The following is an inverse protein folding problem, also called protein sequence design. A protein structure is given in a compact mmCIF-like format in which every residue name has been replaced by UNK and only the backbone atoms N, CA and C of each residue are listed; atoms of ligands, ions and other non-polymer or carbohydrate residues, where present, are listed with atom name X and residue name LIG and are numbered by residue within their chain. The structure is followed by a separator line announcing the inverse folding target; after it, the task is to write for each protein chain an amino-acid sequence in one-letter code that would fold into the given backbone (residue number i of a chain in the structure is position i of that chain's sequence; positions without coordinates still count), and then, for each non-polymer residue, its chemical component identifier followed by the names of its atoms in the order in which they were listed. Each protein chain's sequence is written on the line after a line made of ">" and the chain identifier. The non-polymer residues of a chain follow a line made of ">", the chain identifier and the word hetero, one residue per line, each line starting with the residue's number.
data_IF_628632399975
#
_entry.id   IF_628632399975
#
_cell.length_a   1.000
_cell.length_b   1.000
_cell.length_c   1.000
_cell.angle_alpha   90.00
_cell.angle_beta   90.00
_cell.angle_gamma   90.00
#
_symmetry.space_group_name_H-M   'P 1'
#
loop_
_entity.id
_entity.type
_entity.pdbx_description
1 polymer ?
#
# COMPACT_ATOMS: atom_id res chain seq x y z
N UNK A 1 -8.84 -5.78 -16.35
CA UNK A 1 -9.08 -5.83 -17.79
C UNK A 1 -9.95 -6.77 -18.10
N UNK A 2 -10.83 -6.57 -18.93
CA UNK A 2 -11.59 -7.00 -19.81
C UNK A 2 -11.44 -7.73 -20.92
N UNK A 3 -12.47 -8.31 -21.22
CA UNK A 3 -12.54 -9.16 -22.41
C UNK A 3 -11.98 -9.15 -23.75
N UNK A 4 -12.42 -8.46 -23.89
CA UNK A 4 -12.00 -7.79 -25.45
C UNK A 4 -10.68 -6.68 -25.81
N UNK A 5 -10.18 -5.98 -24.27
CA UNK A 5 -9.12 -5.28 -24.40
C UNK A 5 -7.89 -6.75 -24.08
N UNK A 6 -8.13 -8.10 -23.40
CA UNK A 6 -6.89 -8.91 -23.70
C UNK A 6 -7.23 -9.49 -25.30
N UNK A 7 -8.48 -9.58 -25.99
CA UNK A 7 -8.23 -10.06 -27.28
C UNK A 7 -7.87 -9.13 -28.05
N UNK A 8 -7.78 -7.36 -27.90
CA UNK A 8 -6.99 -6.41 -28.51
C UNK A 8 -5.75 -6.47 -28.61
N UNK A 9 -5.27 -6.77 -27.56
CA UNK A 9 -3.60 -6.80 -26.95
C UNK A 9 -3.57 -8.53 -27.49
N UNK A 10 -3.73 -9.53 -27.82
CA UNK A 10 -3.55 -10.83 -28.46
C UNK A 10 -3.24 -10.30 -29.81
N UNK A 11 -4.04 -9.87 -30.40
CA UNK A 11 -3.84 -9.67 -31.56
C UNK A 11 -2.95 -9.56 -32.69
N UNK A 12 -2.20 -8.65 -32.68
CA UNK A 12 -1.08 -8.06 -33.21
C UNK A 12 0.04 -9.45 -32.62
N UNK A 13 1.01 -9.67 -34.25
CA UNK A 13 1.88 -10.32 -33.32
C UNK A 13 3.28 -9.36 -34.07
N UNK A 14 3.31 -9.15 -32.97
CA UNK A 14 4.69 -8.63 -33.51
C UNK A 14 6.12 -9.55 -34.16
N UNK A 15 7.32 -8.43 -35.30
CA UNK A 15 7.71 -8.89 -35.51
C UNK A 15 9.30 -9.63 -35.31
N UNK A 16 9.20 -9.16 -33.53
CA UNK A 16 10.40 -9.17 -32.74
C UNK A 16 10.16 -10.18 -31.54
N UNK A 17 8.99 -10.85 -31.80
CA UNK A 17 8.86 -11.90 -30.64
C UNK A 17 9.32 -13.18 -30.82
N UNK A 18 9.60 -13.86 -29.98
CA UNK A 18 10.13 -15.12 -30.27
C UNK A 18 9.27 -16.39 -31.02
N UNK A 19 9.46 -17.33 -31.21
CA UNK A 19 8.15 -17.98 -32.12
C UNK A 19 7.69 -18.88 -31.31
N UNK A 20 8.34 -19.38 -29.92
CA UNK A 20 7.58 -20.13 -28.95
C UNK A 20 6.61 -19.09 -27.99
N UNK A 21 7.01 -17.82 -28.12
CA UNK A 21 6.09 -17.06 -27.03
C UNK A 21 4.98 -16.43 -28.21
N UNK A 22 5.35 -16.31 -29.33
CA UNK A 22 4.52 -16.41 -30.01
C UNK A 22 3.15 -17.15 -30.69
N UNK A 23 3.81 -18.83 -30.55
CA UNK A 23 2.74 -19.99 -30.35
C UNK A 23 1.81 -19.89 -29.32
N UNK A 24 2.24 -19.12 -27.79
CA UNK A 24 1.58 -19.15 -26.89
C UNK A 24 0.57 -18.01 -26.94
N UNK A 25 0.89 -17.08 -27.47
CA UNK A 25 -0.11 -15.87 -27.78
C UNK A 25 -1.26 -16.28 -28.32
N UNK A 26 -0.96 -16.87 -29.98
CA UNK A 26 -2.09 -17.33 -30.68
C UNK A 26 -3.08 -18.58 -29.58
N UNK A 27 -2.06 -19.45 -28.97
CA UNK A 27 -3.25 -20.19 -28.20
C UNK A 27 -4.20 -19.60 -26.86
N UNK A 28 -3.30 -18.45 -26.74
CA UNK A 28 -4.22 -17.75 -25.09
C UNK A 28 -5.18 -16.92 -25.74
N UNK A 29 -5.06 -16.77 -27.08
CA UNK A 29 -6.01 -15.81 -27.92
C UNK A 29 -6.80 -16.79 -28.31
N UNK A 30 -6.74 -17.71 -29.04
CA UNK A 30 -7.84 -19.01 -29.27
C UNK A 30 -8.88 -19.62 -27.91
N UNK A 31 -8.00 -19.74 -26.84
CA UNK A 31 -8.35 -20.11 -25.64
C UNK A 31 -9.89 -19.04 -24.97
N UNK A 32 -9.26 -17.60 -24.94
CA UNK A 32 -10.00 -16.91 -24.81
C UNK A 32 -11.30 -16.33 -25.66
N UNK A 33 -11.26 -16.62 -26.86
CA UNK A 33 -11.88 -16.37 -28.09
C UNK A 33 -12.85 -17.80 -27.37
N UNK A 34 -12.76 -18.53 -27.41
CA UNK A 34 -13.87 -19.74 -27.73
C UNK A 34 -15.05 -19.58 -26.50
N UNK A 35 -14.74 -18.63 -25.53
CA UNK A 35 -15.65 -18.51 -23.79
C UNK A 35 -16.94 -17.63 -24.74
N UNK A 36 -18.25 -18.19 -24.05
CA UNK A 36 -19.11 -17.42 -23.93
C UNK A 36 -19.18 -16.63 -22.98
N UNK A 37 -18.92 -15.10 -22.97
CA UNK A 37 -18.91 -14.31 -21.87
C UNK A 37 -20.72 -14.47 -21.08
N UNK A 38 -21.74 -15.38 -21.02
CA UNK A 38 -22.41 -15.56 -20.47
C UNK A 38 -22.34 -17.16 -19.75
N UNK A 39 -21.16 -17.85 -20.21
CA UNK A 39 -21.23 -18.71 -19.44
C UNK A 39 -20.22 -18.85 -17.65
N UNK A 40 -20.92 -18.14 -16.79
CA UNK A 40 -19.93 -18.35 -15.62
C UNK A 40 -19.40 -19.79 -15.27
N UNK A 41 -20.01 -21.11 -15.74
CA UNK A 41 -19.50 -22.46 -15.23
C UNK A 41 -17.79 -22.53 -16.01
N UNK A 42 -17.84 -21.79 -16.87
CA UNK A 42 -16.84 -22.39 -18.00
C UNK A 42 -15.37 -21.39 -17.52
N UNK A 43 -15.42 -20.59 -16.85
CA UNK A 43 -14.25 -19.84 -16.60
C UNK A 43 -13.61 -20.29 -15.57
N UNK A 44 -13.61 -21.13 -14.78
CA UNK A 44 -12.84 -22.00 -14.00
C UNK A 44 -11.77 -22.73 -14.78
N UNK A 45 -12.10 -23.57 -15.53
CA UNK A 45 -11.63 -23.79 -16.36
C UNK A 45 -10.61 -23.64 -17.67
N UNK A 46 -11.04 -22.26 -17.99
CA UNK A 46 -10.88 -21.83 -18.77
C UNK A 46 -8.89 -21.20 -17.76
N UNK A 47 -9.32 -20.68 -16.95
CA UNK A 47 -8.45 -20.10 -16.27
C UNK A 47 -7.38 -21.06 -16.04
N UNK A 48 -7.70 -22.34 -15.48
CA UNK A 48 -6.81 -23.23 -15.59
C UNK A 48 -6.18 -23.55 -16.89
N UNK A 49 -6.59 -23.84 -17.71
CA UNK A 49 -6.13 -23.80 -19.32
C UNK A 49 -5.11 -22.83 -19.40
N UNK A 50 -5.35 -21.45 -19.19
CA UNK A 50 -4.11 -20.52 -19.18
C UNK A 50 -2.97 -20.15 -18.20
N UNK A 51 -3.48 -20.86 -16.82
CA UNK A 51 -2.37 -21.02 -16.13
C UNK A 51 -1.54 -22.12 -16.49
N UNK A 52 -2.33 -23.27 -16.89
CA UNK A 52 -1.18 -24.55 -16.58
C UNK A 52 -0.75 -24.78 -18.02
N UNK A 53 -1.33 -23.81 -19.26
CA UNK A 53 -0.98 -24.12 -20.71
C UNK A 53 -0.16 -23.50 -21.37
N UNK A 54 -0.14 -21.74 -20.70
CA UNK A 54 0.61 -20.56 -21.00
C UNK A 54 1.19 -20.15 -20.08
N UNK A 55 0.92 -19.83 -18.65
CA UNK A 55 1.71 -19.32 -17.64
C UNK A 55 2.93 -20.04 -17.42
N UNK A 56 2.36 -21.21 -17.07
CA UNK A 56 3.37 -22.36 -16.36
C UNK A 56 4.72 -22.39 -17.18
N UNK A 57 4.36 -22.42 -18.50
CA UNK A 57 5.55 -22.75 -19.79
C UNK A 57 6.16 -21.17 -19.50
N UNK A 58 6.11 -20.14 -19.47
CA UNK A 58 6.63 -18.81 -19.63
C UNK A 58 7.32 -18.52 -18.42
N UNK A 59 7.39 -19.42 -17.21
CA UNK A 59 8.21 -19.34 -16.09
C UNK A 59 8.82 -21.00 -15.94
N UNK A 60 8.65 -21.57 -16.75
CA UNK A 60 9.91 -23.28 -16.30
C UNK A 60 11.41 -22.82 -16.51
N UNK A 61 11.57 -21.65 -17.04
CA UNK A 61 13.20 -21.53 -17.04
C UNK A 61 13.64 -20.89 -15.91
N UNK A 62 12.91 -20.11 -15.12
CA UNK A 62 13.15 -19.14 -13.88
C UNK A 62 12.35 -19.64 -12.59
N UNK A 63 13.53 -20.45 -11.70
CA UNK A 63 12.90 -20.99 -10.33
C UNK A 63 13.45 -20.15 -9.19
N UNK A 64 12.21 -19.54 -8.63
CA UNK A 64 12.21 -18.83 -7.63
C UNK A 64 12.73 -20.13 -5.92
N UNK A 65 13.69 -18.54 -5.76
CA UNK A 65 14.86 -19.50 -4.35
C UNK A 65 14.22 -19.87 -3.06
N UNK A 66 13.23 -19.48 -2.67
CA UNK A 66 12.22 -19.94 -1.99
C UNK A 66 11.16 -20.83 -1.82
N UNK A 67 10.77 -20.93 -3.30
CA UNK A 67 9.85 -21.83 -3.37
C UNK A 67 10.20 -23.49 -4.02
N UNK A 68 9.55 -24.65 -3.79
CA UNK A 68 9.73 -25.60 -4.51
C UNK A 68 9.42 -25.33 -5.78
N UNK A 69 9.07 -26.70 -6.66
CA UNK A 69 9.05 -26.71 -8.06
C UNK A 69 7.26 -26.80 -7.93
N UNK A 70 6.83 -27.38 -7.14
CA UNK A 70 5.33 -27.09 -7.03
C UNK A 70 4.76 -26.00 -5.78
N UNK A 71 5.56 -24.88 -5.82
CA UNK A 71 4.98 -23.67 -5.31
C UNK A 71 4.92 -23.46 -4.17
N UNK A 72 5.35 -24.92 -3.29
CA UNK A 72 5.08 -24.48 -1.90
C UNK A 72 6.71 -23.78 -0.99
N UNK A 73 6.26 -23.50 0.03
CA UNK A 73 7.51 -22.49 0.76
C UNK A 73 8.65 -23.69 1.06
N UNK A 74 9.92 -23.49 0.82
CA UNK A 74 11.03 -24.61 0.19
C UNK A 74 11.52 -24.22 2.21
N UNK A 75 11.73 -25.65 2.21
CA UNK A 75 12.40 -25.73 4.05
C UNK A 75 13.88 -25.67 4.09
N UNK A 76 14.89 -26.15 2.57
CA UNK A 76 15.75 -25.70 2.28
C UNK A 76 16.42 -24.31 2.31
N UNK A 77 17.39 -23.90 3.05
CA UNK A 77 17.82 -22.39 2.61
C UNK A 77 18.68 -22.45 1.32
N UNK A 78 18.18 -21.45 0.63
CA UNK A 78 18.32 -21.44 -0.76
C UNK A 78 20.52 -20.83 -0.46
N UNK A 79 21.02 -21.41 -1.63
CA UNK A 79 22.30 -20.82 -1.39
C UNK A 79 22.47 -19.54 -1.89
N UNK A 80 23.26 -18.55 -1.29
CA UNK A 80 22.70 -16.98 -1.84
C UNK A 80 23.65 -16.99 -3.36
N UNK A 81 22.16 -16.23 -4.28
CA UNK A 81 22.18 -15.96 -5.37
C UNK A 81 23.40 -15.66 -5.42
N UNK A 82 24.14 -16.07 -6.61
CA UNK A 82 25.71 -15.30 -6.90
C UNK A 82 25.26 -13.76 -7.21
N UNK A 83 26.20 -13.20 -6.86
CA UNK A 83 26.07 -11.86 -6.97
C UNK A 83 26.32 -11.91 -8.58
N UNK A 84 27.45 -12.22 -9.07
CA UNK A 84 27.35 -12.17 -10.37
C UNK A 84 25.94 -12.14 -11.62
N UNK A 85 24.96 -13.34 -11.24
CA UNK A 85 24.00 -13.48 -11.67
C UNK A 85 23.13 -12.29 -11.66
N UNK A 86 23.05 -11.66 -10.64
CA UNK A 86 22.42 -10.60 -9.95
C UNK A 86 23.10 -9.04 -10.92
N UNK A 87 24.24 -9.21 -11.36
CA UNK A 87 24.95 -7.87 -12.06
C UNK A 87 24.91 -8.77 -14.28
N UNK A 88 25.11 -9.67 -14.02
CA UNK A 88 25.46 -10.24 -15.49
C UNK A 88 23.61 -10.03 -16.39
N UNK A 89 22.51 -9.54 -15.60
CA UNK A 89 20.98 -9.58 -16.30
C UNK A 89 21.47 -8.00 -16.80
N UNK A 90 22.29 -7.28 -16.58
CA UNK A 90 22.47 -5.99 -16.89
C UNK A 90 22.83 -6.00 -18.57
N UNK A 91 21.61 -5.99 -19.51
CA UNK A 91 21.41 -5.69 -20.55
C UNK A 91 22.54 -5.11 -21.40
N UNK A 92 23.29 -6.08 -22.29
CA UNK A 92 23.62 -6.30 -23.29
C UNK A 92 21.89 -6.26 -24.07
N UNK A 93 21.68 -5.20 -24.83
CA UNK A 93 20.37 -5.08 -25.59
C UNK A 93 20.06 -6.30 -26.70
N UNK A 94 20.99 -7.31 -26.70
CA UNK A 94 20.24 -8.30 -27.51
C UNK A 94 19.61 -9.41 -26.43
N UNK A 95 18.33 -8.79 -26.78
CA UNK A 95 16.85 -10.20 -26.20
C UNK A 95 17.49 -11.54 -26.48
N UNK A 96 18.04 -12.27 -26.67
CA UNK A 96 18.60 -13.35 -26.44
C UNK A 96 18.66 -14.10 -25.44
N UNK A 97 18.87 -13.53 -24.46
CA UNK A 97 19.25 -14.14 -22.67
C UNK A 97 17.44 -14.15 -21.64
N UNK A 98 17.35 -12.95 -22.06
CA UNK A 98 15.82 -12.46 -21.43
C UNK A 98 15.01 -13.85 -21.21
N UNK A 99 14.64 -14.01 -19.67
CA UNK A 99 13.39 -15.07 -19.05
C UNK A 99 11.93 -14.75 -20.49
N UNK A 100 12.05 -16.11 -20.73
CA UNK A 100 10.76 -15.91 -21.75
C UNK A 100 9.35 -15.33 -20.93
N UNK A 101 9.12 -14.76 -20.05
CA UNK A 101 7.80 -14.00 -19.53
C UNK A 101 8.62 -12.51 -19.68
N UNK A 102 9.62 -12.05 -20.19
CA UNK A 102 10.43 -10.66 -20.40
C UNK A 102 10.24 -10.71 -21.92
N UNK A 103 9.84 -10.01 -22.37
CA UNK A 103 9.12 -10.33 -23.85
C UNK A 103 8.98 -8.90 -24.25
N UNK A 104 9.68 -7.99 -25.77
CA UNK A 104 9.20 -7.40 -25.97
C UNK A 104 8.28 -6.24 -26.12
N UNK A 105 7.02 -7.30 -26.15
CA UNK A 105 5.97 -7.19 -26.54
C UNK A 105 4.74 -7.73 -24.73
N UNK A 106 4.36 -7.24 -24.47
CA UNK A 106 3.84 -7.51 -22.98
C UNK A 106 2.80 -8.82 -23.22
N UNK A 107 3.24 -9.74 -23.21
CA UNK A 107 1.99 -11.04 -23.12
C UNK A 107 1.92 -11.36 -21.39
N UNK A 108 2.92 -11.12 -20.96
CA UNK A 108 2.70 -11.99 -19.41
C UNK A 108 1.93 -11.20 -18.75
N UNK A 109 2.11 -9.51 -18.44
CA UNK A 109 1.33 -8.47 -17.49
C UNK A 109 -0.57 -8.54 -17.94
N UNK A 110 -0.50 -8.17 -19.17
CA UNK A 110 -2.09 -8.15 -19.35
C UNK A 110 -2.51 -9.65 -19.48
N UNK A 111 -1.88 -10.82 -19.63
CA UNK A 111 -2.69 -12.23 -19.39
C UNK A 111 -2.89 -12.21 -18.00
N UNK A 112 -1.85 -12.06 -17.23
CA UNK A 112 -2.36 -12.23 -16.04
C UNK A 112 -3.06 -11.25 -15.02
N UNK A 113 -3.21 -10.11 -15.65
CA UNK A 113 -4.25 -8.89 -14.94
C UNK A 113 -5.55 -9.54 -15.34
N UNK A 114 -5.41 -10.20 -16.73
CA UNK A 114 -6.84 -10.82 -16.90
C UNK A 114 -7.28 -11.62 -16.05
N UNK A 115 -6.59 -12.76 -15.89
CA UNK A 115 -6.99 -13.92 -15.15
C UNK A 115 -7.23 -13.41 -13.50
N UNK A 116 -6.11 -12.71 -13.07
CA UNK A 116 -6.90 -12.05 -11.63
C UNK A 116 -8.19 -11.49 -11.66
N UNK A 117 -8.13 -10.71 -12.57
CA UNK A 117 -9.65 -9.71 -12.53
C UNK A 117 -10.90 -11.04 -13.10
N UNK A 118 -10.69 -11.71 -13.80
CA UNK A 118 -11.79 -12.52 -13.55
C UNK A 118 -12.18 -13.74 -12.75
N UNK A 119 -11.36 -13.90 -11.56
CA UNK A 119 -11.43 -14.46 -10.25
C UNK A 119 -12.38 -13.50 -9.54
N UNK A 120 -11.98 -11.86 -9.37
CA UNK A 120 -13.12 -11.07 -8.99
C UNK A 120 -14.40 -10.84 -9.57
N UNK A 121 -14.40 -11.03 -10.73
CA UNK A 121 -15.91 -11.51 -11.26
C UNK A 121 -16.71 -12.26 -10.95
N UNK A 122 -16.23 -13.73 -10.52
CA UNK A 122 -17.11 -14.83 -9.76
C UNK A 122 -18.04 -14.61 -9.06
N UNK A 123 -19.17 -14.63 -9.32
CA UNK A 123 -19.90 -14.63 -8.03
C UNK A 123 -19.59 -15.14 -6.84
N UNK A 124 -19.91 -14.32 -5.68
CA UNK A 124 -19.71 -14.74 -3.97
C UNK A 124 -20.53 -14.62 -3.63
N UNK A 125 -21.66 -15.83 -4.11
CA UNK A 125 -23.01 -15.90 -3.59
C UNK A 125 -22.92 -16.81 -2.14
N UNK A 126 -23.06 -16.46 -1.09
CA UNK A 126 -23.43 -17.27 0.18
C UNK A 126 -23.07 -16.22 1.11
N UNK A 127 -23.74 -15.54 1.82
CA UNK A 127 -23.27 -14.75 3.79
C UNK A 127 -23.27 -15.88 4.25
N UNK A 128 -23.47 -17.23 4.40
CA UNK A 128 -23.83 -18.27 5.44
C UNK A 128 -23.04 -19.03 5.45
N UNK A 129 -22.00 -18.81 4.23
CA UNK A 129 -20.59 -19.95 4.12
C UNK A 129 -19.76 -19.82 2.97
N UNK A 130 -19.01 -18.60 3.26
CA UNK A 130 -18.02 -17.87 2.33
C UNK A 130 -17.06 -19.02 1.62
N UNK A 131 -16.60 -20.31 2.47
CA UNK A 131 -15.75 -21.02 2.14
C UNK A 131 -16.23 -21.97 0.83
N UNK A 132 -16.95 -22.23 0.73
CA UNK A 132 -17.70 -23.22 -0.41
C UNK A 132 -18.29 -22.33 -1.78
N UNK A 133 -17.90 -21.15 -1.81
CA UNK A 133 -18.33 -20.20 -3.00
C UNK A 133 -17.94 -20.73 -4.16
N UNK A 134 -17.97 -20.64 -5.36
CA UNK A 134 -17.17 -20.97 -6.61
C UNK A 134 -16.03 -20.14 -6.65
N UNK A 135 -15.84 -18.97 -6.61
CA UNK A 135 -14.79 -18.20 -6.64
C UNK A 135 -14.09 -18.66 -5.40
N UNK A 136 -13.99 -19.11 -4.17
CA UNK A 136 -13.48 -19.79 -3.04
C UNK A 136 -12.46 -21.22 -3.74
N UNK A 137 -13.57 -21.88 -4.16
CA UNK A 137 -13.15 -23.11 -4.62
C UNK A 137 -11.79 -22.70 -5.81
N UNK A 138 -12.15 -22.15 -6.59
CA UNK A 138 -11.28 -21.90 -7.70
C UNK A 138 -10.10 -21.52 -7.66
N UNK A 139 -10.04 -20.21 -6.93
CA UNK A 139 -8.79 -19.73 -6.51
C UNK A 139 -7.90 -20.60 -5.94
N UNK A 140 -8.61 -21.30 -4.79
CA UNK A 140 -7.33 -22.53 -3.89
C UNK A 140 -7.30 -23.60 -4.73
N UNK A 141 -7.59 -23.71 -5.74
CA UNK A 141 -7.30 -24.89 -6.79
C UNK A 141 -6.51 -24.19 -7.33
N UNK A 142 -6.51 -23.30 -7.76
CA UNK A 142 -5.46 -22.30 -9.11
C UNK A 142 -4.22 -21.51 -8.25
N UNK A 143 -4.14 -21.76 -6.94
CA UNK A 143 -3.06 -20.57 -6.31
C UNK A 143 -1.62 -21.21 -6.31
N UNK A 144 -1.41 -22.63 -6.32
CA UNK A 144 -0.18 -23.10 -6.57
C UNK A 144 0.42 -22.71 -7.54
N UNK A 145 -0.21 -22.53 -8.85
CA UNK A 145 0.17 -21.87 -10.44
C UNK A 145 0.32 -20.42 -10.24
N UNK A 146 -0.45 -19.76 -9.72
CA UNK A 146 -0.53 -18.15 -9.47
C UNK A 146 0.74 -17.43 -8.57
N UNK A 147 1.01 -18.13 -7.35
CA UNK A 147 2.23 -17.73 -6.54
C UNK A 147 3.48 -17.49 -7.12
N UNK A 148 3.96 -18.85 -8.10
CA UNK A 148 5.14 -19.06 -8.76
C UNK A 148 5.44 -17.80 -9.54
N UNK A 149 4.74 -16.90 -10.44
CA UNK A 149 5.18 -16.04 -11.52
C UNK A 149 4.86 -15.07 -10.63
N UNK A 150 3.63 -14.41 -9.67
CA UNK A 150 4.25 -13.32 -8.61
C UNK A 150 5.26 -13.34 -8.07
N UNK A 151 5.45 -13.70 -7.51
CA UNK A 151 7.01 -13.93 -7.12
C UNK A 151 8.25 -13.91 -7.62
N UNK A 152 8.42 -14.66 -8.68
CA UNK A 152 9.16 -14.28 -10.11
C UNK A 152 9.03 -12.87 -10.25
N UNK A 153 7.66 -12.43 -10.55
CA UNK A 153 7.96 -10.75 -10.71
C UNK A 153 8.38 -10.01 -10.11
N UNK A 154 8.04 -9.89 -8.90
CA UNK A 154 8.26 -9.31 -7.86
C UNK A 154 9.82 -8.99 -7.17
N UNK A 155 10.51 -10.22 -7.37
CA UNK A 155 12.31 -10.55 -7.28
C UNK A 155 12.81 -10.56 -8.69
N UNK A 156 12.25 -9.54 -9.67
CA UNK A 156 12.68 -8.80 -10.81
C UNK A 156 13.65 -7.90 -10.57
N UNK A 157 14.88 -7.46 -11.19
CA UNK A 157 15.72 -6.90 -11.52
C UNK A 157 15.48 -5.48 -11.10
N UNK A 158 14.37 -5.35 -12.62
CA UNK A 158 13.85 -3.87 -13.07
C UNK A 158 12.84 -3.96 -12.03
N UNK A 159 12.69 -2.28 -11.53
CA UNK A 159 11.77 -1.90 -10.74
C UNK A 159 10.23 -1.30 -11.28
N UNK A 160 10.32 -1.07 -12.95
CA UNK A 160 9.57 -1.54 -13.75
C UNK A 160 9.60 -2.25 -15.23
N UNK A 161 8.57 -2.61 -15.76
CA UNK A 161 7.28 -3.09 -15.59
C UNK A 161 6.67 -4.12 -14.96
N UNK A 162 7.77 -5.00 -14.54
CA UNK A 162 7.21 -5.86 -14.40
C UNK A 162 7.52 -6.50 -12.33
N UNK A 163 8.24 -5.82 -11.81
CA UNK A 163 8.24 -5.75 -10.66
C UNK A 163 6.95 -5.09 -9.91
N UNK A 164 6.73 -3.70 -10.31
CA UNK A 164 5.43 -2.77 -10.02
C UNK A 164 4.45 -3.98 -9.89
N UNK A 165 4.11 -4.75 -11.19
CA UNK A 165 2.87 -5.50 -11.98
C UNK A 165 2.56 -6.33 -10.69
N UNK A 166 3.83 -7.45 -10.18
CA UNK A 166 3.77 -8.51 -9.52
C UNK A 166 3.31 -7.87 -8.61
N UNK A 167 3.51 -6.98 -7.75
CA UNK A 167 2.91 -6.30 -6.64
C UNK A 167 1.61 -5.92 -6.79
N UNK A 168 1.28 -5.46 -7.80
CA UNK A 168 -0.45 -5.18 -7.84
C UNK A 168 -0.79 -6.45 -8.34
N UNK A 169 -0.20 -7.24 -9.17
CA UNK A 169 -0.91 -8.72 -9.21
C UNK A 169 -1.34 -9.68 -7.23
N UNK A 170 -0.23 -9.52 -6.71
CA UNK A 170 -0.28 -9.58 -4.97
C UNK A 170 -0.90 -9.43 -4.33
N UNK A 171 -1.19 -8.35 -4.54
CA UNK A 171 -2.23 -6.99 -3.88
C UNK A 171 -3.78 -7.65 -4.36
N UNK A 172 -4.21 -8.11 -5.91
CA UNK A 172 -5.26 -7.91 -6.34
C UNK A 172 -5.60 -9.70 -6.10
N UNK A 173 -4.51 -10.51 -5.87
CA UNK A 173 -5.00 -12.11 -5.35
C UNK A 173 -5.29 -11.88 -3.85
N UNK A 174 -4.15 -10.95 -2.97
CA UNK A 174 -4.63 -10.89 -1.57
C UNK A 174 -6.11 -10.36 -1.02
N UNK A 175 -7.04 -9.51 -2.11
CA UNK A 175 -8.41 -8.88 -2.43
C UNK A 175 -9.36 -10.14 -2.74
N UNK A 176 -8.89 -11.22 -3.34
CA UNK A 176 -10.00 -12.38 -4.44
C UNK A 176 -9.65 -12.91 -3.04
N UNK A 177 -8.76 -13.25 -2.23
CA UNK A 177 -8.60 -14.15 -1.36
C UNK A 177 -9.32 -13.70 0.37
N UNK A 178 -8.98 -12.36 0.54
CA UNK A 178 -9.74 -11.52 1.68
C UNK A 178 -11.72 -11.81 1.28
N UNK A 179 -11.66 -12.00 0.13
CA UNK A 179 -13.39 -11.10 -0.33
C UNK A 179 -13.63 -13.23 -0.09
N UNK A 180 -13.05 -14.03 -0.26
CA UNK A 180 -13.56 -15.62 0.30
C UNK A 180 -13.34 -16.02 1.16
N UNK A 181 -12.91 -15.69 2.22
CA UNK A 181 -12.35 -15.98 3.63
C UNK A 181 -11.30 -16.93 3.74
N UNK A 182 -10.55 -17.10 2.89
CA UNK A 182 -9.74 -18.08 2.43
C UNK A 182 -8.51 -18.09 3.27
N UNK A 183 -8.26 -19.37 3.93
CA UNK A 183 -7.42 -19.08 5.02
C UNK A 183 -5.75 -19.72 4.04
N UNK A 184 -5.84 -20.08 2.74
CA UNK A 184 -4.62 -20.41 2.38
C UNK A 184 -3.44 -19.94 2.53
N UNK A 185 -3.21 -19.08 2.36
CA UNK A 185 -2.00 -18.44 3.15
C UNK A 185 -1.63 -18.68 4.64
N UNK A 186 -2.49 -18.79 5.47
CA UNK A 186 -2.35 -19.49 6.86
C UNK A 186 -1.59 -20.82 6.61
N UNK A 187 -2.47 -21.47 6.11
CA UNK A 187 -1.97 -22.88 5.62
C UNK A 187 -0.88 -23.62 5.37
N UNK A 188 -0.54 -22.76 4.32
CA UNK A 188 0.53 -22.98 3.38
C UNK A 188 1.88 -22.11 3.26
N UNK A 189 1.95 -21.26 4.34
CA UNK A 189 3.00 -20.31 5.12
C UNK A 189 3.67 -19.96 4.23
N UNK A 190 3.04 -19.63 2.78
CA UNK A 190 3.65 -18.77 1.80
C UNK A 190 3.61 -16.85 2.42
N UNK A 191 2.83 -16.90 3.23
CA UNK A 191 2.62 -15.09 3.62
C UNK A 191 4.40 -15.09 3.88
N UNK A 192 4.81 -15.56 4.81
CA UNK A 192 5.85 -15.00 5.45
C UNK A 192 7.29 -14.95 3.80
N UNK A 193 6.97 -15.91 3.01
CA UNK A 193 7.90 -15.75 1.69
C UNK A 193 7.59 -14.13 0.74
N UNK A 194 6.10 -14.30 0.70
CA UNK A 194 5.20 -12.71 0.14
C UNK A 194 6.12 -11.56 1.14
N UNK A 195 5.71 -11.65 1.60
CA UNK A 195 6.40 -10.34 2.72
C UNK A 195 7.77 -10.14 2.79
N UNK A 196 8.77 -11.05 2.87
CA UNK A 196 10.11 -11.06 2.34
C UNK A 196 10.67 -10.92 1.19
N UNK A 197 9.91 -11.36 0.08
CA UNK A 197 10.40 -10.58 -0.91
C UNK A 197 9.29 -9.08 -1.16
N UNK A 198 8.42 -8.84 -0.58
CA UNK A 198 8.04 -7.48 -0.83
C UNK A 198 9.16 -6.69 0.33
N UNK A 199 9.49 -7.39 0.83
CA UNK A 199 10.57 -6.13 2.15
C UNK A 199 11.67 -5.91 1.91
N UNK A 200 12.70 -6.49 0.53
CA UNK A 200 13.39 -6.30 -0.25
C UNK A 200 13.14 -5.17 -1.25
N UNK A 201 12.08 -4.43 -0.84
CA UNK A 201 11.51 -3.63 -2.28
C UNK A 201 11.26 -2.53 -1.65
N UNK A 202 11.22 -2.19 0.01
CA UNK A 202 10.80 -0.85 0.72
C UNK A 202 11.71 0.21 0.07
N UNK A 203 13.21 0.12 -0.33
CA UNK A 203 14.61 1.05 -0.07
C UNK A 203 14.60 1.01 -1.54
N UNK A 204 13.97 0.66 -2.56
CA UNK A 204 14.24 1.05 -3.87
C UNK A 204 13.76 3.07 -3.87
N UNK A 205 14.30 3.95 -3.82
CA UNK A 205 14.30 5.19 -3.59
C UNK A 205 15.13 5.81 -4.41
N UNK A 206 14.66 7.22 -4.69
CA UNK A 206 16.11 8.09 -5.21
C UNK A 206 17.04 7.88 -4.50
N UNK A 207 17.97 8.21 -5.88
CA UNK A 207 19.50 8.11 -5.65
C UNK A 207 20.15 6.98 -6.35
N UNK A 208 18.95 5.88 -5.88
CA UNK A 208 19.84 4.46 -6.62
C UNK A 208 18.81 3.99 -7.65
N UNK A 209 17.43 4.18 -7.77
CA UNK A 209 16.56 3.93 -8.40
C UNK A 209 15.94 5.64 -9.47
N UNK A 210 15.26 5.74 -10.14
CA UNK A 210 14.63 6.62 -10.70
C UNK A 210 13.16 7.46 -9.90
N UNK A 211 12.92 8.26 -9.87
CA UNK A 211 11.70 8.46 -8.85
C UNK A 211 10.76 8.28 -9.77
N UNK A 212 10.39 8.34 -11.10
CA UNK A 212 9.48 8.15 -11.74
C UNK A 212 9.10 6.32 -11.13
N UNK A 213 10.43 5.74 -11.72
CA UNK A 213 10.10 3.74 -11.22
C UNK A 213 9.76 4.10 -9.64
N UNK A 214 10.45 4.66 -8.69
CA UNK A 214 10.42 4.66 -7.27
C UNK A 214 8.77 4.72 -6.77
N UNK A 215 8.09 6.11 -7.49
CA UNK A 215 6.98 5.76 -7.56
C UNK A 215 5.90 5.12 -7.62
N UNK A 216 6.42 4.04 -9.15
CA UNK A 216 5.42 3.45 -9.38
C UNK A 216 5.48 1.91 -8.82
N UNK A 217 6.67 1.71 -8.14
CA UNK A 217 6.80 0.47 -7.62
C UNK A 217 6.63 0.61 -5.89
N UNK A 218 7.16 1.55 -5.81
CA UNK A 218 6.06 2.00 -3.91
C UNK A 218 4.67 1.79 -4.08
N UNK A 219 4.07 2.73 -4.76
CA UNK A 219 3.12 2.67 -5.28
C UNK A 219 1.95 1.71 -4.90
N UNK A 220 2.99 0.05 -5.26
CA UNK A 220 2.41 -1.15 -5.31
C UNK A 220 2.52 -2.06 -4.38
N UNK A 221 3.86 -1.51 -3.70
CA UNK A 221 4.36 -2.44 -2.63
C UNK A 221 3.29 -2.66 -1.19
N UNK A 222 3.33 -1.16 -0.88
CA UNK A 222 2.66 -1.16 0.22
C UNK A 222 1.11 -1.80 0.12
N UNK A 223 0.15 -1.50 -1.04
CA UNK A 223 -0.92 -2.45 -0.95
C UNK A 223 -0.92 -3.44 -1.00
N UNK A 224 0.36 -4.38 -1.69
CA UNK A 224 0.43 -5.65 -2.07
C UNK A 224 0.52 -6.09 -0.33
N UNK A 225 1.43 -5.35 0.35
CA UNK A 225 1.92 -5.99 2.01
C UNK A 225 0.64 -5.83 2.73
N UNK A 226 0.01 -4.86 2.46
CA UNK A 226 -1.38 -4.48 3.28
C UNK A 226 -2.43 -6.24 3.26
N UNK A 227 -2.18 -6.08 1.99
CA UNK A 227 -3.47 -6.90 1.03
C UNK A 227 -3.04 -8.63 1.85
N UNK A 228 -1.16 -8.43 1.97
CA UNK A 228 -0.91 -9.63 2.30
C UNK A 228 -0.95 -9.85 4.16
N UNK A 229 -0.91 -9.02 4.66
CA UNK A 229 -1.17 -9.21 6.03
C UNK A 229 -2.97 -9.47 5.95
N UNK A 230 -3.86 -8.75 5.56
CA UNK A 230 -5.12 -9.13 5.62
C UNK A 230 -5.55 -10.38 5.29
N UNK A 231 -4.80 -11.24 4.42
CA UNK A 231 -5.54 -11.88 3.35
C UNK A 231 -4.95 -13.19 4.65
N UNK A 232 -3.89 -13.14 5.33
CA UNK A 232 -3.17 -13.74 6.00
C UNK A 232 -4.23 -14.03 7.55
N UNK A 233 -4.67 -12.98 7.92
CA UNK A 233 -5.39 -13.00 9.03
C UNK A 233 -6.53 -12.09 9.05
N UNK A 234 -7.30 -13.05 7.85
CA UNK A 234 -8.49 -12.87 7.60
C UNK A 234 -9.78 -13.46 9.08
N UNK A 235 -9.37 -13.91 9.62
CA UNK A 235 -10.33 -14.75 10.33
C UNK A 235 -10.16 -13.81 11.67
N UNK A 236 -8.90 -13.08 12.09
CA UNK A 236 -8.76 -12.38 12.92
C UNK A 236 -9.64 -10.59 12.49
N UNK A 237 -8.98 -10.41 11.42
CA UNK A 237 -9.50 -9.27 10.70
C UNK A 237 -11.57 -9.04 11.20
N UNK A 238 -12.26 -10.40 10.45
CA UNK A 238 -13.74 -10.33 11.22
C UNK A 238 -13.88 -10.38 12.99
N UNK A 239 -13.03 -11.00 13.70
CA UNK A 239 -13.27 -10.97 15.22
C UNK A 239 -13.47 -9.38 15.47
N UNK A 240 -12.47 -8.50 14.71
CA UNK A 240 -11.90 -7.07 15.14
C UNK A 240 -13.19 -6.70 14.64
N UNK A 241 -14.06 -6.83 13.69
CA UNK A 241 -14.94 -5.95 13.31
C UNK A 241 -14.62 -5.02 12.11
N UNK A 242 -14.77 -4.48 11.11
CA UNK A 242 -14.38 -3.65 10.31
C UNK A 242 -13.85 -2.35 11.34
N UNK A 243 -12.76 -1.42 10.53
CA UNK A 243 -12.14 -0.59 10.92
C UNK A 243 -12.76 0.43 10.62
N UNK A 244 -14.22 0.60 11.57
CA UNK A 244 -15.25 1.98 11.38
C UNK A 244 -14.90 2.57 11.99
N UNK A 245 -13.98 3.99 11.75
CA UNK A 245 -13.84 5.48 12.36
C UNK A 245 -14.73 6.09 13.77
N UNK A 246 -15.78 4.98 13.73
CA UNK A 246 -17.22 5.46 14.02
C UNK A 246 -17.33 4.52 15.20
N UNK A 247 -17.10 3.29 15.83
CA UNK A 247 -17.27 2.59 17.08
C UNK A 247 -17.71 3.19 18.17
N UNK A 248 -18.52 3.43 18.52
CA UNK A 248 -19.03 4.36 19.86
C UNK A 248 -18.13 3.32 20.95
N UNK A 249 -18.17 3.44 21.92
CA UNK A 249 -16.95 3.32 23.24
C UNK A 249 -17.58 2.60 24.25
N UNK A 250 -19.16 1.37 23.48
CA UNK A 250 -19.94 0.70 24.32
C UNK A 250 -19.16 -0.95 24.27
N UNK A 251 -18.47 -1.15 23.47
CA UNK A 251 -17.89 -2.81 23.59
C UNK A 251 -16.73 -2.75 24.11
N UNK A 252 -16.30 -1.99 25.67
CA UNK A 252 -14.97 -2.35 26.02
C UNK A 252 -14.71 -4.02 26.50
N UNK A 253 -15.91 -4.92 26.50
CA UNK A 253 -15.35 -6.46 27.23
C UNK A 253 -15.14 -7.08 25.84
N UNK A 254 -15.02 -6.50 24.73
CA UNK A 254 -14.80 -7.66 23.92
C UNK A 254 -13.31 -7.65 23.10
N UNK A 255 -12.88 -6.33 23.41
CA UNK A 255 -11.41 -6.45 23.37
C UNK A 255 -10.33 -7.20 24.17
N UNK A 256 -10.75 -7.83 25.08
CA UNK A 256 -9.95 -8.62 26.20
C UNK A 256 -9.95 -9.69 25.54
N UNK A 257 -10.67 -10.56 24.66
CA UNK A 257 -10.72 -11.93 23.95
C UNK A 257 -9.70 -11.83 22.92
N UNK A 258 -10.13 -10.55 22.47
CA UNK A 258 -8.81 -10.71 20.82
C UNK A 258 -7.41 -10.59 21.29
N UNK A 259 -7.25 -9.89 22.21
CA UNK A 259 -5.84 -9.30 22.28
C UNK A 259 -5.46 -10.66 22.91
N UNK A 260 -6.22 -12.23 23.22
CA UNK A 260 -5.78 -13.36 23.52
C UNK A 260 -5.31 -14.13 22.39
N UNK A 261 -6.21 -14.19 21.38
CA UNK A 261 -5.90 -14.67 20.28
C UNK A 261 -4.51 -14.30 19.20
N UNK A 262 -3.78 -15.74 19.21
CA UNK A 262 -2.55 -16.54 18.82
C UNK A 262 -2.14 -15.89 18.31
N UNK A 263 -3.00 -15.42 16.58
CA UNK A 263 -2.63 -14.18 15.44
C UNK A 263 -2.82 -13.26 16.21
N UNK A 264 -2.96 -12.29 16.82
CA UNK A 264 -2.88 -11.03 16.98
C UNK A 264 -1.46 -10.71 17.25
N UNK A 265 -0.67 -11.00 18.31
CA UNK A 265 1.09 -10.81 17.79
C UNK A 265 1.78 -10.96 17.04
N UNK A 266 1.27 -11.59 15.81
CA UNK A 266 2.29 -11.78 14.42
C UNK A 266 1.25 -11.30 13.49
N UNK A 267 0.09 -10.37 13.96
CA UNK A 267 -0.26 -9.59 13.07
C UNK A 267 -0.13 -8.18 13.60
N UNK A 268 -0.12 -8.16 14.53
CA UNK A 268 0.55 -6.02 15.22
C UNK A 268 2.12 -6.43 14.60
N UNK A 269 2.97 -7.48 14.37
CA UNK A 269 4.63 -7.75 14.32
C UNK A 269 4.25 -7.27 12.50
N UNK A 270 3.40 -7.59 11.86
CA UNK A 270 3.65 -7.31 10.50
C UNK A 270 3.25 -6.03 10.26
N UNK A 271 2.05 -5.25 10.72
CA UNK A 271 2.35 -4.19 10.37
C UNK A 271 3.09 -3.14 11.40
N UNK A 272 3.94 -3.64 12.15
CA UNK A 272 4.98 -2.82 12.78
C UNK A 272 6.70 -2.71 12.13
N UNK A 273 6.44 -3.87 11.27
CA UNK A 273 7.25 -3.74 10.37
C UNK A 273 6.99 -3.47 9.05
N UNK A 274 6.07 -3.02 8.36
CA UNK A 274 5.56 -1.90 7.49
C UNK A 274 5.71 -0.56 7.54
N UNK A 275 5.46 -0.37 9.03
CA UNK A 275 5.57 0.73 9.18
C UNK A 275 7.08 1.30 9.72
N UNK A 276 7.65 0.81 10.48
CA UNK A 276 9.14 0.96 10.95
C UNK A 276 10.10 0.89 9.60
N UNK A 277 10.25 0.03 9.41
CA UNK A 277 11.31 -0.69 8.21
C UNK A 277 10.55 -0.47 6.90
N UNK A 278 9.32 0.01 6.55
CA UNK A 278 8.93 0.26 5.10
C UNK A 278 8.87 1.89 4.90
N UNK A 279 8.08 2.38 6.06
CA UNK A 279 7.35 3.70 5.32
C UNK A 279 8.54 4.86 6.56
N UNK A 280 9.05 4.19 7.87
CA UNK A 280 9.85 5.47 8.56
C UNK A 280 11.28 5.43 8.07
N UNK A 281 11.38 4.25 7.82
CA UNK A 281 13.17 3.83 7.40
C UNK A 281 13.20 4.68 5.89
N UNK A 282 12.12 4.25 4.80
CA UNK A 282 12.15 5.35 3.47
C UNK A 282 11.95 6.89 4.19
N UNK A 283 11.45 7.05 4.83
CA UNK A 283 10.86 9.12 5.22
C UNK A 283 12.49 9.34 5.78
N UNK A 284 12.94 8.66 6.49
CA UNK A 284 14.62 8.85 6.87
C UNK A 284 15.22 9.00 5.92
N UNK A 285 15.62 8.03 5.07
CA UNK A 285 16.30 8.22 3.65
C UNK A 285 15.96 9.52 2.72
N UNK A 286 14.72 9.83 2.50
CA UNK A 286 14.42 10.84 1.89
C UNK A 286 14.70 12.30 2.56
N UNK A 287 14.56 11.88 4.03
CA UNK A 287 14.88 13.58 4.96
C UNK A 287 16.77 13.67 4.59
N UNK A 288 16.78 14.92 4.60
CA UNK A 288 18.20 15.03 4.29
C UNK A 288 18.91 15.42 5.49
N UNK A 289 18.60 15.64 6.71
CA UNK A 289 18.50 15.81 7.91
C UNK A 289 18.60 14.67 8.69
N UNK A 290 20.11 13.86 8.91
CA UNK A 290 20.65 12.90 9.41
C UNK A 290 20.60 12.77 10.49
N UNK A 291 20.04 13.45 11.26
CA UNK A 291 19.44 13.37 13.05
C UNK A 291 18.28 12.68 13.21
N UNK A 292 18.57 11.50 13.88
CA UNK A 292 16.98 10.98 13.87
C UNK A 292 17.12 11.52 15.13
N UNK A 293 15.72 12.51 15.63
CA UNK A 293 15.02 12.47 16.32
C UNK A 293 14.42 13.57 16.48
N UNK A 294 14.03 14.45 15.51
CA UNK A 294 13.37 15.80 15.55
C UNK A 294 13.46 16.20 14.12
N UNK A 295 13.80 16.00 12.68
CA UNK A 295 13.83 16.24 11.96
C UNK A 295 12.33 16.34 11.08
N UNK A 296 12.85 18.36 10.75
CA UNK A 296 11.33 18.59 9.44
C UNK A 296 11.37 17.39 8.51
N UNK A 297 10.22 17.09 7.83
CA UNK A 297 10.08 16.42 6.42
C UNK A 297 10.30 17.58 5.45
N UNK A 298 10.20 19.11 5.74
CA UNK A 298 10.43 19.94 4.59
C UNK A 298 11.74 20.04 3.72
N UNK A 299 12.58 19.07 3.99
CA UNK A 299 14.35 18.89 3.37
C UNK A 299 14.41 17.54 2.95
N UNK A 300 13.00 17.51 2.10
CA UNK A 300 12.63 16.25 1.44
C UNK A 300 13.30 16.40 -0.06
N UNK A 301 14.55 14.83 -0.54
CA UNK A 301 14.72 14.52 -1.38
C UNK A 301 13.94 14.55 -3.19
N UNK A 302 12.58 14.11 -2.32
CA UNK A 302 11.28 14.18 -3.44
C UNK A 302 10.13 13.85 -2.55
N UNK A 303 9.47 15.07 -2.89
CA UNK A 303 7.83 15.65 -2.18
C UNK A 303 6.85 14.60 -2.76
N UNK A 304 7.13 14.23 -4.14
CA UNK A 304 5.70 12.95 -4.27
C UNK A 304 6.22 12.09 -3.67
N UNK A 305 7.47 11.63 -3.46
CA UNK A 305 7.38 10.37 -2.53
C UNK A 305 7.11 10.72 -0.71
N UNK A 306 7.71 11.61 -0.37
CA UNK A 306 6.98 12.07 1.05
C UNK A 306 5.77 12.15 1.51
N UNK A 307 5.60 11.94 0.33
CA UNK A 307 3.73 12.24 0.34
C UNK A 307 2.46 10.85 -0.16
N UNK A 308 3.32 9.95 -0.74
CA UNK A 308 3.72 8.46 -0.86
C UNK A 308 3.76 8.10 -0.05
N UNK A 309 4.29 8.18 0.72
CA UNK A 309 5.19 7.25 2.36
C UNK A 309 3.59 7.70 3.19
N UNK A 310 3.96 9.00 3.42
CA UNK A 310 3.06 9.45 4.28
C UNK A 310 1.56 9.09 4.27
N UNK A 311 0.81 9.38 2.91
CA UNK A 311 -0.70 8.33 2.55
C UNK A 311 -0.67 7.06 3.25
N UNK A 312 0.73 6.20 3.56
CA UNK A 312 0.82 4.76 3.62
C UNK A 312 0.48 4.92 5.18
N UNK A 313 0.60 5.78 5.63
CA UNK A 313 0.48 5.60 7.54
C UNK A 313 -0.56 5.61 7.81
N UNK A 314 -1.57 6.19 7.41
CA UNK A 314 -3.38 5.52 8.00
C UNK A 314 -3.68 4.57 7.88
N UNK A 315 -3.97 3.98 6.45
CA UNK A 315 -4.24 2.16 6.48
C UNK A 315 -3.46 1.60 7.56
N UNK A 316 -2.16 1.96 7.54
CA UNK A 316 -1.67 0.90 8.91
C UNK A 316 -1.87 1.05 9.65
N UNK A 317 -2.12 2.61 10.86
CA UNK A 317 -2.65 2.69 11.87
C UNK A 317 -3.96 2.36 12.12
N UNK A 318 -5.16 2.89 11.17
CA UNK A 318 -5.97 2.21 10.89
C UNK A 318 -6.41 0.37 11.57
N UNK A 319 -5.60 -0.08 10.81
CA UNK A 319 -5.14 -1.56 11.07
C UNK A 319 -4.47 -2.09 12.69
N UNK A 320 -3.96 -0.77 12.86
CA UNK A 320 -2.72 -1.29 14.72
C UNK A 320 -4.25 -0.90 15.82
N UNK A 321 -4.72 -0.07 15.40
CA UNK A 321 -5.79 0.77 16.01
C UNK A 321 -4.71 1.02 17.31
N UNK A 322 -5.61 1.01 18.81
CA UNK A 322 -4.64 1.68 19.70
C UNK A 322 -3.57 1.24 19.96
N UNK A 323 -2.76 0.44 19.43
CA UNK A 323 -1.08 -0.56 19.30
C UNK A 323 -0.34 0.85 18.59
N UNK A 324 -0.98 1.64 17.79
CA UNK A 324 -0.05 2.61 16.90
C UNK A 324 0.54 3.51 18.73
N UNK A 325 0.12 3.25 19.33
CA UNK A 325 0.30 4.62 20.48
C UNK A 325 2.04 4.61 20.62
N UNK A 326 2.41 3.04 20.36
CA UNK A 326 3.81 2.76 20.42
C UNK A 326 4.67 3.47 19.55
N UNK A 327 4.27 4.35 18.85
CA UNK A 327 4.64 4.61 17.77
C UNK A 327 4.56 6.34 17.59
N UNK A 328 4.19 6.86 18.10
CA UNK A 328 4.18 8.38 18.47
C UNK A 328 4.89 9.04 18.77
N UNK A 329 5.49 8.47 19.75
CA UNK A 329 6.64 9.63 20.51
C UNK A 329 8.19 9.69 19.11
N UNK A 330 8.33 9.11 18.22
CA UNK A 330 8.61 9.42 17.36
C UNK A 330 8.43 10.05 16.35
N UNK A 331 6.64 9.53 15.67
CA UNK A 331 5.82 10.25 14.41
C UNK A 331 5.55 11.48 14.99
N UNK A 332 4.77 12.33 15.98
CA UNK A 332 4.17 13.28 16.67
C UNK A 332 5.29 14.49 16.36
N UNK A 333 6.22 14.43 17.04
CA UNK A 333 7.33 15.61 17.14
C UNK A 333 7.66 15.66 15.37
N UNK A 334 7.83 14.53 14.80
CA UNK A 334 8.46 15.19 13.37
C UNK A 334 7.29 15.98 12.47
N UNK A 335 6.25 15.20 12.73
CA UNK A 335 5.04 15.66 11.66
C UNK A 335 4.35 17.57 12.66
N UNK A 336 5.03 18.15 13.56
CA UNK A 336 4.80 18.78 14.34
C UNK A 336 6.02 19.83 13.62
N UNK A 337 6.72 19.03 13.90
CA UNK A 337 8.04 20.05 12.95
C UNK A 337 7.82 20.46 11.45
N UNK A 338 7.77 19.59 11.01
CA UNK A 338 7.12 19.81 9.44
C UNK A 338 6.08 20.92 9.28
N UNK A 339 4.77 20.75 9.87
CA UNK A 339 3.64 21.83 9.78
C UNK A 339 4.16 23.04 10.54
N UNK A 340 5.49 22.85 11.43
CA UNK A 340 5.60 24.25 11.54
C UNK A 340 6.92 24.95 10.47
N UNK A 341 7.22 24.19 9.65
CA UNK A 341 8.24 24.74 8.98
C UNK A 341 7.59 25.71 8.28
N UNK A 342 8.10 27.06 7.90
CA UNK A 342 7.87 28.49 7.05
C UNK A 342 7.88 28.03 5.83
N UNK A 343 8.24 26.82 4.86
CA UNK A 343 8.24 26.65 3.47
C UNK A 343 7.27 25.46 3.07
N UNK A 344 6.29 25.03 4.09
CA UNK A 344 5.86 23.75 4.48
C UNK A 344 5.24 24.02 3.05
N UNK A 345 4.20 25.00 2.69
CA UNK A 345 3.32 25.70 1.85
C UNK A 345 4.08 26.05 0.49
N UNK A 346 4.97 25.42 0.18
CA UNK A 346 5.16 25.81 -1.22
C UNK A 346 4.81 23.74 -1.46
N UNK A 347 4.81 22.77 -0.66
CA UNK A 347 3.85 21.68 -1.08
C UNK A 347 2.72 21.41 -0.12
N UNK A 348 1.84 21.83 -1.09
CA UNK A 348 0.80 21.54 -0.24
C UNK A 348 -0.16 20.43 -0.16
N UNK A 349 0.40 19.52 -1.16
CA UNK A 349 -0.07 17.83 -1.12
C UNK A 349 0.31 17.49 0.20
N UNK A 350 1.57 17.76 0.59
CA UNK A 350 2.52 17.43 1.89
C UNK A 350 1.93 17.87 2.87
N UNK A 351 1.52 18.74 2.47
CA UNK A 351 0.77 19.47 4.54
C UNK A 351 -0.90 18.65 4.38
N UNK A 352 -1.37 18.44 3.40
CA UNK A 352 -2.79 17.51 3.30
C UNK A 352 -2.34 16.13 4.12
N UNK A 353 -0.99 15.60 3.13
CA UNK A 353 -0.79 14.17 3.71
C UNK A 353 -0.70 14.26 5.17
N UNK A 354 0.02 15.17 5.73
CA UNK A 354 0.29 14.98 7.03
C UNK A 354 -0.63 15.24 7.50
N UNK A 355 -1.74 15.88 7.20
CA UNK A 355 -2.96 16.48 8.33
C UNK A 355 -3.74 14.87 8.23
N UNK A 356 -3.75 14.07 6.86
CA UNK A 356 -4.55 12.98 7.26
C UNK A 356 -3.75 11.75 8.15
N UNK A 357 -2.11 12.22 8.37
CA UNK A 357 -1.67 11.42 9.46
C UNK A 357 -1.92 11.57 10.65
N UNK A 358 -2.06 13.15 10.72
CA UNK A 358 -2.65 13.48 12.56
C UNK A 358 -4.19 13.30 12.62
N UNK A 359 -5.14 13.32 11.55
CA UNK A 359 -6.65 12.88 11.78
C UNK A 359 -6.82 11.12 12.42
N UNK A 360 -6.24 10.92 11.17
CA UNK A 360 -5.92 8.84 11.66
C UNK A 360 -5.64 8.63 13.47
N UNK A 361 -4.52 9.40 13.46
CA UNK A 361 -3.98 9.31 14.62
C UNK A 361 -4.92 9.77 16.15
N UNK A 362 -5.78 11.04 15.75
CA UNK A 362 -7.13 11.63 16.63
C UNK A 362 -7.69 10.23 16.72
N UNK A 363 -8.26 9.40 15.87
CA UNK A 363 -9.07 8.28 15.76
C UNK A 363 -8.67 7.23 16.46
N UNK A 364 -7.44 6.68 15.86
CA UNK A 364 -6.90 5.44 16.48
C UNK A 364 -6.63 5.84 18.00
N UNK A 365 -6.14 6.55 18.37
CA UNK A 365 -4.85 6.63 19.82
C UNK A 365 -5.71 8.18 20.22
N UNK A 366 -7.16 7.91 20.31
CA UNK A 366 -7.83 9.77 21.00
C UNK A 366 -7.39 9.31 22.51
N UNK A 367 -7.61 8.43 23.60
CA UNK A 367 -7.44 8.28 24.62
C UNK A 367 -6.35 8.65 24.76
N UNK A 368 -4.82 7.88 24.13
CA UNK A 368 -3.44 8.47 24.35
C UNK A 368 -3.31 10.54 23.87
N UNK A 369 -4.19 10.47 23.10
CA UNK A 369 -3.76 11.76 22.76
C UNK A 369 -4.30 12.70 23.59
N UNK A 370 -5.63 12.39 24.75
CA UNK A 370 -6.34 13.42 25.19
C UNK A 370 -5.16 13.35 26.29
N UNK A 371 -4.43 12.41 26.96
CA UNK A 371 -3.82 12.63 28.46
C UNK A 371 -2.51 12.67 28.34
N UNK A 372 -1.81 13.17 26.92
CA UNK A 372 -0.41 13.58 26.85
C UNK A 372 -0.58 14.18 25.50
N UNK A 373 -0.74 13.85 24.28
CA UNK A 373 -0.07 14.33 23.22
C UNK A 373 -0.94 15.52 22.30
N UNK A 374 -2.06 15.77 22.88
CA UNK A 374 -2.71 17.18 22.12
C UNK A 374 -1.94 18.33 22.33
N UNK A 375 -1.02 18.68 22.92
CA UNK A 375 -0.55 19.95 22.84
C UNK A 375 0.74 19.90 21.89
N UNK A 376 1.33 18.82 21.49
CA UNK A 376 2.14 18.86 20.32
C UNK A 376 1.14 18.53 19.10
N UNK A 377 0.17 18.35 19.09
CA UNK A 377 -0.62 18.06 17.82
C UNK A 377 -1.08 19.49 18.14
N UNK A 378 -1.77 19.81 18.06
CA UNK A 378 -2.19 21.96 18.54
C UNK A 378 -1.57 22.43 18.07
N UNK A 379 -0.09 22.58 18.89
CA UNK A 379 1.22 23.08 18.14
C UNK A 379 1.90 23.42 17.22
N UNK A 380 1.35 22.05 16.07
CA UNK A 380 1.49 21.52 14.76
C UNK A 380 0.62 22.34 14.02
N UNK A 381 -0.47 22.11 14.31
CA UNK A 381 -1.66 23.02 14.03
C UNK A 381 -1.62 24.59 13.49
N UNK A 382 -1.36 24.75 14.70
CA UNK A 382 -1.25 26.53 14.70
C UNK A 382 -0.09 26.75 14.72
N UNK A 383 1.37 26.32 14.32
CA UNK A 383 2.59 27.40 13.38
C UNK A 383 1.96 26.52 11.92
N UNK A 384 1.22 25.74 11.56
CA UNK A 384 0.86 25.55 9.85
C UNK A 384 -0.31 26.95 9.77
N UNK A 385 -1.10 27.02 10.74
CA UNK A 385 -2.32 28.14 10.39
C UNK A 385 -1.42 29.64 10.45
N UNK A 386 -0.54 29.65 11.26
CA UNK A 386 0.24 31.24 11.07
C UNK A 386 1.44 31.52 10.08
N UNK A 387 1.61 30.12 9.23
CA UNK A 387 2.28 30.19 8.10
C UNK A 387 1.12 30.38 6.83
N UNK A 388 0.04 29.63 6.87
CA UNK A 388 -0.96 30.25 6.04
C UNK A 388 -1.82 31.59 6.13
N UNK A 389 -1.49 32.42 7.04
CA UNK A 389 -1.74 33.94 7.43
C UNK A 389 -0.72 34.82 6.85
N UNK A 390 0.48 34.28 6.84
CA UNK A 390 1.37 34.98 6.22
C UNK A 390 1.80 34.58 5.01
N UNK A 391 1.56 33.59 4.16
CA UNK A 391 1.60 33.45 2.94
C UNK A 391 0.15 34.52 2.24
N UNK A 392 -0.99 34.29 2.71
CA UNK A 392 -1.96 35.10 2.88
C UNK A 392 -1.51 36.65 2.21
N UNK A 393 -1.12 36.93 3.23
CA UNK A 393 -0.80 38.49 3.38
C UNK A 393 0.12 38.99 2.06
N UNK A 394 0.54 37.59 1.94
CA UNK A 394 2.58 38.18 1.07
C UNK A 394 1.53 37.76 -0.81
N UNK A 395 -0.07 37.08 -1.12
CA UNK A 395 -0.38 37.34 -2.38
C UNK A 395 -0.99 38.36 -2.80
N UNK A 396 -0.58 39.21 -3.64
CA UNK A 396 -0.44 40.14 -4.65
C UNK A 396 -2.01 39.57 -4.82
N UNK A 397 -3.32 40.44 -5.38
CA UNK A 397 -4.41 40.28 -5.51
C UNK A 397 -4.31 39.88 -7.00
N UNK A 398 -3.69 39.35 -7.67
CA UNK A 398 -3.96 38.47 -9.17
C UNK A 398 -3.06 37.39 -9.71
N UNK A 399 -2.47 36.64 -7.96
CA UNK A 399 -1.97 35.39 -8.42
C UNK A 399 -2.88 34.58 -8.90
N UNK A 400 -2.87 33.71 -9.07
CA UNK A 400 -3.78 32.10 -9.76
C UNK A 400 -4.47 31.80 -8.61
N UNK A 401 -6.13 31.54 -9.51
CA UNK A 401 -7.07 31.77 -8.42
C UNK A 401 -6.75 30.17 -7.31
N UNK A 402 -5.88 28.99 -8.26
CA UNK A 402 -5.66 27.84 -8.01
C UNK A 402 -4.56 27.79 -6.20
N UNK A 403 -3.79 28.63 -6.38
CA UNK A 403 -2.95 28.58 -5.31
C UNK A 403 -3.78 29.28 -4.09
N UNK A 404 -4.54 29.83 -4.54
CA UNK A 404 -5.59 30.35 -3.51
C UNK A 404 -6.81 29.82 -2.78
N UNK A 405 -7.11 28.94 -3.26
CA UNK A 405 -8.27 27.63 -3.63
C UNK A 405 -7.61 26.58 -2.51
N UNK A 406 -6.39 26.52 -2.82
CA UNK A 406 -5.15 25.43 -1.89
C UNK A 406 -5.11 25.79 -0.73
N UNK A 407 -4.63 26.98 -0.36
CA UNK A 407 -4.61 27.40 0.90
C UNK A 407 -5.59 27.58 1.33
N UNK A 408 -7.05 27.89 1.10
CA UNK A 408 -7.82 27.87 1.55
C UNK A 408 -8.71 26.77 2.26
N UNK A 409 -8.32 25.61 1.15
CA UNK A 409 -8.51 24.23 1.44
C UNK A 409 -8.01 23.79 2.85
N UNK A 410 -6.68 24.18 2.80
CA UNK A 410 -5.95 23.68 4.01
C UNK A 410 -6.59 24.58 5.71
N UNK A 411 -6.56 25.83 5.07
CA UNK A 411 -7.37 26.57 6.27
C UNK A 411 -8.69 26.01 6.99
N UNK A 412 -9.39 25.92 5.86
CA UNK A 412 -10.65 24.91 6.28
C UNK A 412 -10.56 23.78 6.94
N UNK A 413 -9.42 23.10 6.63
CA UNK A 413 -8.92 21.61 7.17
C UNK A 413 -8.31 21.75 8.47
N UNK A 414 -7.67 22.93 9.05
CA UNK A 414 -7.02 23.18 9.96
C UNK A 414 -8.10 23.32 10.86
N UNK A 415 -8.91 24.25 10.89
CA UNK A 415 -9.91 24.39 12.16
C UNK A 415 -10.74 23.47 12.15
N UNK A 416 -11.60 22.59 11.14
CA UNK A 416 -12.05 21.21 11.53
C UNK A 416 -11.23 20.25 12.57
N UNK A 417 -9.88 20.35 12.23
CA UNK A 417 -9.05 19.51 12.93
C UNK A 417 -8.73 20.06 14.55
N UNK A 418 -8.38 21.28 15.00
CA UNK A 418 -8.59 22.01 15.86
C UNK A 418 -10.10 22.18 16.68
N UNK A 419 -10.89 21.59 15.96
CA UNK A 419 -12.16 22.08 16.76
C UNK A 419 -12.44 20.09 17.09
N UNK A 420 -12.10 19.39 16.07
CA UNK A 420 -11.95 17.94 16.76
C UNK A 420 -11.29 17.51 17.90
N UNK A 421 -10.19 17.99 18.00
CA UNK A 421 -9.14 18.12 19.13
C UNK A 421 -9.88 18.54 20.12
N UNK A 422 -10.36 19.68 20.15
CA UNK A 422 -11.04 20.51 21.54
C UNK A 422 -12.05 19.48 22.21
N UNK A 423 -12.77 18.89 20.86
CA UNK A 423 -13.78 17.67 21.60
C UNK A 423 -12.82 16.36 22.80
N UNK A 424 -11.79 16.46 21.83
CA UNK A 424 -10.99 15.18 22.57
C UNK A 424 -10.47 16.00 24.04
N UNK A 425 -10.23 17.00 24.09
CA UNK A 425 -9.64 17.99 25.33
C UNK A 425 -10.58 17.86 26.54
N UNK A 426 -10.43 18.37 27.67
CA UNK A 426 -11.10 18.74 28.86
C UNK A 426 -11.30 19.95 28.56
N UNK A 427 -12.70 20.27 28.72
CA UNK A 427 -13.51 21.44 28.22
C UNK A 427 -12.84 22.75 28.73
N UNK A 428 -12.33 22.41 30.30
CA UNK A 428 -12.02 23.23 31.41
C UNK A 428 -10.45 23.96 30.59
N UNK A 429 -9.89 23.13 30.13
CA UNK A 429 -7.89 23.01 29.91
C UNK A 429 -7.85 23.45 28.68
N UNK A 430 -9.46 22.94 27.63
CA UNK A 430 -8.91 23.78 26.81
C UNK A 430 -9.50 25.00 26.30
N UNK A 431 -10.38 25.32 26.96
CA UNK A 431 -10.75 27.15 27.18
C UNK A 431 -9.95 27.62 27.89
N UNK A 432 -9.06 27.33 28.80
CA UNK A 432 -8.14 28.15 29.12
C UNK A 432 -6.86 28.53 28.39
N UNK A 433 -6.68 27.40 27.59
CA UNK A 433 -5.25 27.20 26.79
C UNK A 433 -6.03 28.03 25.53
N UNK A 434 -7.35 27.95 24.91
CA UNK A 434 -7.68 29.06 23.75
C UNK A 434 -7.34 30.37 24.17
N UNK A 435 -8.26 30.76 25.65
CA UNK A 435 -7.94 32.25 25.69
C UNK A 435 -6.57 32.43 25.50
N UNK A 436 -5.58 31.79 26.40
CA UNK A 436 -4.49 31.99 26.46
C UNK A 436 -3.66 32.61 24.82
N UNK A 437 -4.35 31.65 24.08
CA UNK A 437 -3.24 31.97 22.90
C UNK A 437 -3.87 33.23 22.17
N UNK A 438 -5.16 32.88 22.11
CA UNK A 438 -5.83 34.02 21.59
C UNK A 438 -5.19 35.67 21.74
N UNK A 439 -5.21 35.63 23.11
CA UNK A 439 -4.58 36.97 23.91
C UNK A 439 -3.51 37.25 23.26
N UNK A 440 -2.15 35.99 22.60
CA UNK A 440 -1.28 36.45 22.69
C UNK A 440 -1.08 36.51 21.00
N UNK A 441 -1.94 36.17 20.32
CA UNK A 441 -1.90 36.15 19.17
C UNK A 441 -3.58 36.43 18.20
N UNK A 442 -3.77 37.36 17.72
CA UNK A 442 -5.06 37.91 17.17
C UNK A 442 -5.70 36.43 15.99
N UNK A 443 -4.78 36.92 15.21
CA UNK A 443 -5.15 35.99 14.01
C UNK A 443 -5.43 34.80 14.39
N UNK A 444 -5.16 33.81 15.50
CA UNK A 444 -5.83 32.44 16.26
C UNK A 444 -7.17 32.32 16.27
N UNK A 445 -7.93 33.77 16.32
CA UNK A 445 -9.12 34.13 17.09
C UNK A 445 -10.04 33.22 15.04
N UNK A 446 -9.77 33.71 14.64
CA UNK A 446 -9.93 32.75 12.85
C UNK A 446 -9.87 31.19 13.07
N UNK A 447 -9.04 30.71 13.40
CA UNK A 447 -8.30 29.17 13.47
C UNK A 447 -9.72 28.45 14.23
N UNK A 448 -10.01 29.35 15.62
CA UNK A 448 -10.99 28.93 16.61
C UNK A 448 -12.19 28.95 16.47
N UNK A 449 -12.56 29.68 15.23
CA UNK A 449 -14.03 30.32 15.32
C UNK A 449 -14.52 31.32 15.63
N UNK A 450 -13.70 31.70 16.03
CA UNK A 450 -14.61 33.31 17.45
C UNK A 450 -14.98 34.20 15.64
#
# INVERSE_FOLDING_TARGET
>A
MNRDAILATLKPTPKTEPPDTTSLRHKAHAIISTIDSSTIEQIPATLLDLLTQIIKPLFTRTRHPHLTSTGRKSQVAAPPASIANRFLDTSDGSGFNDPPWKTSTPLTIPLLEYILTSYSALPAEDADTPKDTLRGRTVEAHFHLLVPPILNMIDDAAPTPYKSAGCKFLATLCEVLTSTHSEILKRSGLADVMVDALRTNFLTLPTLTPEEDSLALLGEVYPAFLGVVDARFVVLMRKLGSPSIQAKAQDASAGSDVAKDADFIPYQAMLTLVYRHGIMASLAHLSASSNAGSGSLSNTISVPLTVLLLRQIPPVFSRMGIHSVTHLRGLLPTLRASLMDPFVLAAPDMVGAILDVVDCVCDVARARIQQKWWPEVLRGLIGCWVNCVDEKETIPAGKTAASATHLEDIMARLRRMVKSLGEIVDPNEWSEVKKTLVEEEDDLRALFGD
#
